data_IF_651318353051
#
_entry.id   IF_651318353051
#
_cell.length_a   1.000
_cell.length_b   1.000
_cell.length_c   1.000
_cell.angle_alpha   90.00
_cell.angle_beta   90.00
_cell.angle_gamma   90.00
#
_symmetry.space_group_name_H-M   'P 1'
#
loop_
_entity.id
_entity.type
_entity.pdbx_description
1 polymer ?
#
# COMPACT_ATOMS: atom_id res chain seq x y z
N UNK A 1 -7.47 4.23 -17.25
CA UNK A 1 -6.99 4.24 -15.36
C UNK A 1 -7.19 2.88 -15.41
N UNK A 2 -5.81 1.90 -14.87
CA UNK A 2 -5.76 0.60 -14.13
C UNK A 2 -5.08 1.56 -12.99
N UNK A 3 -5.96 0.53 -11.74
CA UNK A 3 -5.47 0.30 -10.34
C UNK A 3 -4.34 -0.77 -10.72
N UNK A 4 -2.85 -0.57 -10.31
CA UNK A 4 -2.36 -1.63 -10.26
C UNK A 4 -2.69 -1.66 -8.64
N UNK A 5 -2.53 -3.42 -8.34
CA UNK A 5 -2.59 -4.25 -7.42
C UNK A 5 -1.35 -3.98 -6.61
N UNK A 6 -0.86 -2.88 -5.94
CA UNK A 6 0.39 -2.75 -5.37
C UNK A 6 -0.35 -2.34 -3.75
N UNK A 7 -0.12 -3.24 -3.19
CA UNK A 7 -0.59 -3.19 -1.51
C UNK A 7 -2.11 -3.58 -1.57
N UNK A 8 -3.32 -3.58 -0.37
CA UNK A 8 -4.11 -4.83 -0.12
C UNK A 8 -5.13 -4.33 -1.14
N UNK A 9 -5.81 -5.42 -1.90
CA UNK A 9 -6.30 -5.75 -2.77
C UNK A 9 -8.17 -5.65 -2.44
N UNK A 10 -8.55 -4.41 -3.91
CA UNK A 10 -9.75 -3.77 -2.78
C UNK A 10 -11.00 -4.66 -2.31
N UNK A 11 -10.84 -5.64 -2.72
CA UNK A 11 -11.78 -6.83 -1.71
C UNK A 11 -11.38 -6.20 -0.21
N UNK A 12 -10.80 -6.36 -0.18
CA UNK A 12 -10.04 -5.90 1.53
C UNK A 12 -10.58 -5.03 1.86
N UNK A 13 -10.02 -3.64 1.25
CA UNK A 13 -10.54 -2.54 1.36
C UNK A 13 -12.19 -2.24 1.88
N UNK A 14 -12.97 -3.17 0.57
CA UNK A 14 -14.09 -3.19 1.59
C UNK A 14 -14.44 -3.75 2.96
N UNK A 15 -13.99 -4.93 3.04
CA UNK A 15 -13.93 -5.34 4.34
C UNK A 15 -13.32 -4.61 5.23
N UNK A 16 -12.18 -4.23 5.05
CA UNK A 16 -11.71 -2.87 6.28
C UNK A 16 -12.34 -1.73 6.37
N UNK A 17 -13.41 -1.21 5.39
CA UNK A 17 -13.94 -0.31 5.88
C UNK A 17 -15.74 -0.16 6.20
N UNK A 18 -15.95 -1.46 5.44
CA UNK A 18 -17.45 -1.57 5.62
C UNK A 18 -17.79 -2.68 6.44
N UNK A 19 -16.96 -3.50 7.53
CA UNK A 19 -16.87 -4.36 8.68
C UNK A 19 -15.89 -3.54 9.59
N UNK A 20 -14.85 -3.71 9.66
CA UNK A 20 -13.43 -3.94 10.86
C UNK A 20 -13.81 -2.46 11.14
N UNK A 21 -13.72 -1.20 10.50
CA UNK A 21 -14.06 0.36 11.09
C UNK A 21 -14.92 0.31 11.84
N UNK A 22 -16.26 -0.38 10.91
CA UNK A 22 -17.45 0.03 12.06
C UNK A 22 -17.34 -0.85 13.25
N UNK A 23 -16.81 -2.42 13.38
CA UNK A 23 -16.89 -2.72 14.97
C UNK A 23 -16.09 -2.18 15.69
N UNK A 24 -14.80 -1.62 15.17
CA UNK A 24 -14.11 -1.38 16.21
C UNK A 24 -14.32 -0.23 16.65
N UNK A 25 -15.55 1.03 15.93
CA UNK A 25 -16.16 2.30 16.54
C UNK A 25 -17.15 1.85 17.48
N UNK A 26 -17.44 0.98 17.12
CA UNK A 26 -18.79 0.59 17.96
C UNK A 26 -18.32 -0.09 19.62
N UNK A 27 -16.83 -0.85 19.56
CA UNK A 27 -16.40 -1.28 20.59
C UNK A 27 -15.78 -0.04 21.00
N UNK A 28 -15.20 0.97 20.23
CA UNK A 28 -14.71 2.08 21.16
C UNK A 28 -15.92 3.03 21.58
N UNK A 29 -16.91 3.11 21.29
CA UNK A 29 -18.54 3.90 21.45
C UNK A 29 -18.59 3.34 22.66
N UNK A 30 -18.88 1.94 23.02
CA UNK A 30 -19.15 1.03 24.30
C UNK A 30 -18.38 1.21 25.63
N UNK A 31 -17.05 0.50 25.27
CA UNK A 31 -15.66 0.66 26.50
C UNK A 31 -15.62 2.38 26.27
N UNK A 32 -15.53 3.00 25.47
CA UNK A 32 -15.20 4.65 25.89
C UNK A 32 -16.23 5.34 26.80
N UNK A 33 -17.87 4.71 26.75
CA UNK A 33 -18.67 4.49 27.45
C UNK A 33 -18.63 4.71 28.92
N UNK A 34 -17.98 3.42 28.78
CA UNK A 34 -17.42 2.56 30.16
C UNK A 34 -16.36 3.30 31.08
N UNK A 35 -15.31 3.65 30.45
CA UNK A 35 -14.19 4.14 30.78
C UNK A 35 -14.55 5.44 31.27
N UNK A 36 -15.43 6.36 30.44
CA UNK A 36 -15.92 7.96 31.10
C UNK A 36 -16.56 7.65 31.67
N UNK A 37 -17.52 6.49 32.28
CA UNK A 37 -18.83 6.36 33.31
C UNK A 37 -17.85 6.14 34.80
N UNK A 38 -16.10 5.13 34.36
CA UNK A 38 -15.74 5.09 35.43
C UNK A 38 -15.04 6.14 36.05
N UNK A 39 -14.42 7.51 35.06
CA UNK A 39 -13.62 8.53 35.32
C UNK A 39 -14.35 9.18 36.08
N UNK A 40 -15.78 9.77 35.89
CA UNK A 40 -16.68 10.51 36.42
C UNK A 40 -17.52 9.95 37.53
N UNK A 41 -17.42 9.03 38.03
CA UNK A 41 -18.49 8.11 38.91
C UNK A 41 -17.90 7.55 40.21
N UNK A 42 -16.57 7.28 39.82
CA UNK A 42 -15.78 5.70 40.57
C UNK A 42 -14.92 6.42 41.26
N UNK A 43 -14.46 5.62 42.76
CA UNK A 43 -13.59 6.37 43.67
C UNK A 43 -11.90 5.85 43.16
N UNK A 44 -12.29 4.91 41.67
CA UNK A 44 -10.96 4.41 41.10
C UNK A 44 -10.67 4.67 39.70
N UNK A 45 -10.80 6.15 39.66
CA UNK A 45 -10.68 6.97 38.06
C UNK A 45 -9.54 6.31 37.18
N UNK A 46 -8.64 5.68 37.93
CA UNK A 46 -7.33 4.59 37.34
C UNK A 46 -7.94 3.61 36.42
N UNK A 47 -9.05 3.48 36.75
CA UNK A 47 -9.78 2.01 35.96
C UNK A 47 -10.50 2.47 34.90
N UNK A 48 -11.02 3.46 34.52
CA UNK A 48 -11.15 4.10 33.96
C UNK A 48 -9.90 4.19 32.74
N UNK A 49 -8.84 5.08 32.71
CA UNK A 49 -7.78 5.20 32.07
C UNK A 49 -7.15 3.86 31.77
N UNK A 50 -7.45 3.03 32.69
CA UNK A 50 -6.61 1.30 32.03
C UNK A 50 -7.39 0.64 30.71
N UNK A 51 -9.03 1.63 30.59
CA UNK A 51 -9.67 1.04 29.24
C UNK A 51 -9.77 1.89 27.84
N UNK A 52 -9.27 3.68 28.79
CA UNK A 52 -9.49 4.31 27.16
C UNK A 52 -8.05 4.43 26.90
N UNK A 53 -7.15 3.97 27.60
CA UNK A 53 -5.78 4.03 26.89
C UNK A 53 -5.07 3.10 25.76
N UNK A 54 -5.94 1.39 25.87
CA UNK A 54 -5.70 0.24 25.08
C UNK A 54 -6.64 0.51 23.63
N UNK A 55 -7.58 1.36 24.06
CA UNK A 55 -8.51 1.90 22.33
C UNK A 55 -7.88 2.70 21.98
N UNK A 56 -7.22 4.09 22.57
CA UNK A 56 -6.89 5.14 21.74
C UNK A 56 -4.98 4.06 20.95
N UNK A 57 -4.78 3.14 21.70
CA UNK A 57 -3.36 2.63 20.84
C UNK A 57 -3.86 1.86 19.92
N UNK A 58 -5.14 1.26 19.94
CA UNK A 58 -5.78 0.26 18.74
C UNK A 58 -5.49 1.41 17.40
N UNK A 59 -6.76 2.67 18.10
CA UNK A 59 -7.18 3.14 16.94
C UNK A 59 -6.12 4.04 16.07
N UNK A 60 -4.79 4.53 17.09
CA UNK A 60 -3.75 4.84 16.61
C UNK A 60 -2.88 4.23 15.51
N UNK A 61 -3.35 2.50 15.60
CA UNK A 61 -2.38 1.45 14.75
C UNK A 61 -3.41 1.23 13.65
N UNK A 62 -4.70 1.49 13.73
CA UNK A 62 -5.74 1.18 12.89
C UNK A 62 -5.58 2.25 11.87
N UNK A 63 -5.25 3.45 12.00
CA UNK A 63 -5.59 4.64 11.50
C UNK A 63 -4.25 4.68 10.64
N UNK A 64 -2.81 3.90 11.58
CA UNK A 64 -1.69 3.98 10.85
C UNK A 64 -1.30 3.38 9.64
N UNK A 65 -1.75 2.01 10.09
CA UNK A 65 -2.52 1.34 8.77
C UNK A 65 -2.88 1.58 7.61
N UNK A 66 -4.40 1.83 8.03
CA UNK A 66 -5.12 2.99 6.69
C UNK A 66 -3.92 4.11 5.93
N UNK A 67 -3.22 4.49 6.58
CA UNK A 67 -2.46 5.53 5.71
C UNK A 67 -1.18 5.27 5.02
N UNK A 68 -0.55 4.22 5.65
CA UNK A 68 0.47 3.15 5.04
C UNK A 68 -0.33 2.56 3.93
N UNK A 69 -1.82 1.99 4.22
CA UNK A 69 -1.71 1.33 2.84
C UNK A 69 -2.44 2.10 1.57
N UNK A 70 -3.06 3.24 2.42
CA UNK A 70 -3.85 4.26 1.16
C UNK A 70 -2.46 4.79 0.56
N UNK A 71 -0.97 5.44 1.36
CA UNK A 71 0.03 5.63 0.68
C UNK A 71 0.81 4.57 -0.65
N UNK A 72 0.26 2.92 -0.49
CA UNK A 72 1.00 2.04 -1.25
C UNK A 72 0.04 1.95 -2.52
N UNK A 73 -1.07 2.32 -2.81
CA UNK A 73 -2.16 2.76 -4.09
C UNK A 73 -1.05 3.45 -4.60
N UNK A 74 -1.08 2.75 -5.97
CA UNK A 74 -0.39 3.43 -7.34
C UNK A 74 -1.96 3.62 -8.17
N UNK A 75 -2.26 4.80 -8.90
CA UNK A 75 -2.91 3.71 -10.58
C UNK A 75 -2.21 4.30 -11.84
N UNK A 76 -2.38 3.66 -12.99
CA UNK A 76 -1.71 4.29 -14.16
C UNK A 76 -2.97 4.29 -15.04
N UNK A 77 -2.43 5.21 -16.08
CA UNK A 77 -3.41 6.42 -16.31
C UNK A 77 -2.55 6.49 -17.92
N UNK A 78 -2.71 5.14 -18.78
CA UNK A 78 -1.84 5.45 -20.12
C UNK A 78 -0.44 5.68 -19.89
N UNK A 79 0.54 6.73 -19.81
CA UNK A 79 1.96 6.88 -19.45
C UNK A 79 1.80 7.42 -18.01
N UNK A 80 0.63 7.80 -17.91
CA UNK A 80 1.35 9.00 -16.33
C UNK A 80 0.64 7.56 -15.31
N UNK A 81 2.02 7.21 -14.34
CA UNK A 81 1.38 7.22 -12.79
C UNK A 81 1.28 7.40 -11.85
N UNK A 82 0.02 7.78 -10.85
CA UNK A 82 -0.51 8.31 -10.37
C UNK A 82 -0.11 7.98 -8.89
N UNK A 83 0.12 8.17 -7.74
CA UNK A 83 0.05 8.50 -6.80
C UNK A 83 -0.95 9.48 -6.04
N UNK A 84 -1.90 9.14 -5.30
CA UNK A 84 -2.25 9.57 -4.11
C UNK A 84 -1.64 9.74 -3.01
N UNK A 85 -1.91 10.75 -2.44
CA UNK A 85 -1.39 11.20 -0.96
C UNK A 85 -2.58 11.58 0.16
N UNK A 86 -2.32 11.59 1.00
CA UNK A 86 -3.32 12.26 1.93
C UNK A 86 -3.79 13.93 1.85
N UNK A 87 -2.70 14.35 1.12
CA UNK A 87 -2.91 15.71 0.77
C UNK A 87 -2.80 15.91 -0.78
N UNK A 88 -3.75 15.45 -1.39
CA UNK A 88 -3.60 15.71 -3.23
C UNK A 88 -2.86 14.14 -3.82
N UNK A 89 -2.25 14.56 -5.23
CA UNK A 89 -2.40 13.70 -6.10
C UNK A 89 -0.67 14.16 -6.40
N UNK A 90 0.30 13.09 -6.99
CA UNK A 90 1.40 13.22 -7.21
C UNK A 90 1.30 12.28 -8.84
N UNK A 91 1.73 13.13 -10.02
CA UNK A 91 1.62 12.43 -11.25
C UNK A 91 3.23 12.30 -11.87
N UNK A 92 3.74 11.14 -11.97
CA UNK A 92 4.44 11.01 -12.89
C UNK A 92 4.83 10.07 -14.46
N UNK A 93 5.55 10.94 -15.16
CA UNK A 93 5.22 10.78 -16.89
C UNK A 93 6.32 9.70 -16.86
N UNK A 94 6.22 8.19 -16.83
CA UNK A 94 6.99 7.30 -16.63
C UNK A 94 8.26 6.96 -18.63
N UNK A 95 7.25 8.00 -19.37
CA UNK A 95 8.01 7.87 -20.76
C UNK A 95 9.30 9.08 -20.30
N UNK A 96 9.14 9.98 -19.14
CA UNK A 96 10.10 11.21 -19.28
C UNK A 96 10.94 10.64 -17.87
N UNK A 97 10.52 9.75 -17.28
CA UNK A 97 11.33 9.25 -16.22
C UNK A 97 12.37 8.20 -16.05
N UNK A 98 13.59 8.36 -15.41
CA UNK A 98 14.23 7.90 -14.96
C UNK A 98 13.96 6.17 -13.93
N UNK A 99 13.99 5.33 -15.06
CA UNK A 99 13.25 3.79 -14.88
C UNK A 99 14.15 2.88 -14.33
N UNK A 100 14.24 2.79 -12.93
CA UNK A 100 15.56 1.32 -12.08
C UNK A 100 14.63 0.51 -11.71
N UNK A 101 15.14 -0.81 -11.35
CA UNK A 101 14.96 -1.77 -10.82
C UNK A 101 15.42 -1.74 -9.54
N UNK A 102 15.38 -1.80 -8.01
CA UNK A 102 16.16 -1.82 -7.18
C UNK A 102 15.31 -2.62 -6.58
N UNK A 103 16.51 -3.75 -5.43
CA UNK A 103 15.92 -4.60 -4.90
C UNK A 103 15.68 -4.04 -3.14
N UNK A 104 14.63 -4.36 -2.25
CA UNK A 104 14.19 -3.55 -0.65
C UNK A 104 13.76 -4.73 0.12
N UNK A 105 14.05 -4.16 1.21
CA UNK A 105 13.50 -5.62 1.99
C UNK A 105 12.22 -4.65 2.42
N UNK A 106 11.19 -5.29 2.99
CA UNK A 106 9.47 -4.48 3.11
C UNK A 106 9.74 -5.08 4.57
N UNK A 107 9.63 -2.93 5.05
CA UNK A 107 10.01 -2.70 6.64
C UNK A 107 9.22 -3.08 7.68
N UNK A 108 8.03 -3.97 7.51
CA UNK A 108 6.60 -3.85 8.34
C UNK A 108 6.00 -5.94 7.83
N UNK A 109 6.51 -6.32 6.84
CA UNK A 109 5.95 -7.77 6.62
C UNK A 109 7.42 -8.53 6.37
N UNK A 110 7.49 -8.86 7.72
CA UNK A 110 8.62 -10.14 7.80
C UNK A 110 7.83 -11.52 6.92
N UNK A 111 7.58 -11.12 5.58
CA UNK A 111 7.27 -12.38 5.03
C UNK A 111 8.74 -13.06 4.49
N UNK A 112 8.89 -14.15 4.91
CA UNK A 112 10.24 -14.96 4.02
C UNK A 112 11.53 -13.90 3.70
N UNK A 113 11.53 -12.60 4.66
CA UNK A 113 13.23 -12.28 4.81
C UNK A 113 13.99 -12.49 3.94
N UNK A 114 13.12 -11.78 2.68
CA UNK A 114 13.51 -11.86 0.98
C UNK A 114 13.95 -10.56 1.06
N UNK A 115 14.85 -9.76 0.04
CA UNK A 115 14.92 -8.77 -0.64
C UNK A 115 13.38 -8.98 -2.58
N UNK A 116 12.50 -7.98 -2.00
CA UNK A 116 11.79 -7.89 -3.29
C UNK A 116 12.26 -6.86 -3.97
N UNK A 117 11.42 -7.57 -5.47
CA UNK A 117 11.99 -6.57 -6.53
C UNK A 117 11.22 -4.89 -6.58
N UNK A 118 11.80 -4.13 -6.43
CA UNK A 118 10.62 -2.61 -6.62
C UNK A 118 11.11 -1.62 -8.10
N UNK A 119 10.17 -1.53 -8.82
CA UNK A 119 10.13 -0.11 -10.06
C UNK A 119 10.87 1.33 -8.95
N UNK A 120 11.75 1.61 -9.33
CA UNK A 120 11.72 3.19 -9.07
C UNK A 120 11.85 3.91 -9.67
N UNK A 121 10.53 4.82 -10.05
CA UNK A 121 10.61 5.69 -11.12
C UNK A 121 11.03 7.11 -10.43
N UNK A 122 12.11 8.14 -11.13
CA UNK A 122 12.52 9.67 -10.93
C UNK A 122 12.11 10.09 -11.80
N UNK A 123 11.87 11.33 -11.56
CA UNK A 123 11.37 12.51 -12.21
C UNK A 123 12.00 13.35 -12.09
N UNK A 124 12.69 14.40 -12.82
CA UNK A 124 13.34 15.84 -12.19
C UNK A 124 12.30 16.17 -11.39
N UNK A 125 12.94 17.19 -9.91
CA UNK A 125 12.35 17.97 -9.10
C UNK A 125 10.98 17.21 -8.60
N UNK A 126 10.77 15.85 -8.10
CA UNK A 126 10.07 15.39 -7.83
C UNK A 126 10.67 14.31 -6.97
N UNK A 127 9.64 13.52 -5.97
CA UNK A 127 10.09 12.38 -4.62
C UNK A 127 9.70 11.06 -5.57
N UNK A 128 10.58 10.31 -5.51
CA UNK A 128 10.75 9.23 -6.26
C UNK A 128 9.50 8.59 -5.90
N UNK A 129 8.92 7.71 -7.42
CA UNK A 129 8.00 6.74 -7.08
C UNK A 129 8.73 4.70 -6.94
N UNK A 130 8.12 4.91 -5.95
CA UNK A 130 8.64 3.15 -5.50
C UNK A 130 7.48 2.30 -5.45
N UNK A 131 7.18 1.67 -6.52
CA UNK A 131 6.37 0.58 -6.81
C UNK A 131 6.48 -0.83 -6.48
N UNK A 132 6.12 -1.75 -5.37
CA UNK A 132 6.88 -3.18 -5.68
C UNK A 132 6.19 -3.91 -6.94
N UNK A 133 6.85 -4.90 -7.44
CA UNK A 133 7.10 -5.20 -8.40
C UNK A 133 6.52 -7.25 -7.48
N UNK A 134 6.60 -7.19 -6.97
CA UNK A 134 6.30 -8.71 -6.16
C UNK A 134 5.51 -8.10 -4.55
N UNK A 135 4.46 -7.64 -4.19
CA UNK A 135 3.31 -7.36 -3.70
C UNK A 135 3.75 -7.69 -2.08
N UNK A 136 4.29 -7.17 -1.08
CA UNK A 136 4.63 -7.62 0.32
C UNK A 136 3.34 -7.80 1.01
N UNK A 137 2.50 -7.77 0.53
CA UNK A 137 1.13 -7.96 0.97
C UNK A 137 0.45 -9.04 0.75
N UNK A 138 0.87 -9.31 -0.44
CA UNK A 138 -0.12 -10.49 -0.76
C UNK A 138 1.04 -11.67 -1.24
N UNK A 139 1.82 -11.85 0.54
CA UNK A 139 3.33 -12.73 0.30
C UNK A 139 4.08 -13.06 -0.56
N UNK A 140 4.48 -11.37 -1.12
CA UNK A 140 5.55 -11.56 -2.19
C UNK A 140 4.87 -12.19 -3.53
N UNK A 141 3.59 -12.23 -3.75
CA UNK A 141 2.85 -12.56 -5.35
C UNK A 141 3.42 -11.17 -6.01
N UNK A 142 3.61 -11.79 -7.70
CA UNK A 142 3.78 -10.85 -8.29
C UNK A 142 2.73 -10.52 -8.91
N UNK A 143 3.15 -8.68 -9.73
CA UNK A 143 2.27 -8.53 -10.41
C UNK A 143 1.22 -8.75 -11.16
N UNK A 144 -0.76 -8.76 -11.21
CA UNK A 144 -0.94 -9.60 -12.57
C UNK A 144 -0.58 -9.22 -14.17
N UNK A 145 -0.73 -10.07 -14.54
CA UNK A 145 0.15 -10.08 -16.24
C UNK A 145 -0.06 -9.09 -16.87
N UNK A 146 -1.07 -8.67 -17.00
CA UNK A 146 -1.88 -7.37 -17.78
C UNK A 146 -1.44 -5.94 -17.04
N UNK A 147 -0.96 -5.98 -15.84
CA UNK A 147 -1.03 -4.60 -14.91
C UNK A 147 1.44 -4.38 -15.03
N UNK A 148 1.52 -5.81 -15.73
CA UNK A 148 3.08 -5.54 -15.83
C UNK A 148 3.32 -5.17 -17.38
N UNK A 149 2.22 -5.63 -18.51
CA UNK A 149 1.97 -5.47 -19.70
C UNK A 149 1.80 -4.29 -19.88
N UNK A 150 0.58 -3.46 -19.28
CA UNK A 150 0.12 -2.42 -19.27
C UNK A 150 1.21 -1.26 -18.36
N UNK A 151 2.54 -1.34 -17.60
CA UNK A 151 3.40 -1.15 -17.38
C UNK A 151 4.48 -0.72 -17.86
N UNK A 152 5.29 -1.96 -18.73
CA UNK A 152 5.71 -2.17 -19.49
C UNK A 152 5.48 -1.09 -20.93
N UNK A 153 4.12 -1.23 -21.66
CA UNK A 153 4.12 -0.51 -22.30
C UNK A 153 3.97 1.08 -21.69
N UNK A 154 3.65 1.44 -20.63
CA UNK A 154 3.66 2.74 -20.21
C UNK A 154 4.85 3.48 -20.20
N UNK A 155 6.02 2.55 -20.03
CA UNK A 155 7.62 3.42 -19.77
C UNK A 155 7.98 3.33 -21.37
N UNK A 156 7.44 2.02 -21.74
CA UNK A 156 7.88 2.24 -23.34
C UNK A 156 6.86 1.55 -24.37
N UNK A 157 6.52 2.11 -25.13
CA UNK A 157 5.42 1.38 -26.22
C UNK A 157 6.66 0.33 -27.13
N UNK A 158 7.60 0.78 -27.73
CA UNK A 158 8.96 -0.08 -28.36
C UNK A 158 9.13 -0.86 -27.48
N UNK A 159 9.28 -0.99 -26.36
CA UNK A 159 9.95 -1.75 -25.65
C UNK A 159 11.28 -2.20 -25.44
N UNK A 160 11.85 -1.05 -26.30
CA UNK A 160 13.34 -0.91 -26.02
C UNK A 160 14.06 -0.60 -24.70
N UNK A 161 13.85 0.17 -24.19
CA UNK A 161 13.93 0.27 -22.93
C UNK A 161 14.24 -1.13 -21.98
N UNK A 162 15.17 -1.45 -21.47
CA UNK A 162 15.68 -2.82 -20.93
C UNK A 162 14.63 -3.35 -19.45
N UNK A 163 14.19 -2.45 -19.11
CA UNK A 163 13.08 -2.44 -18.11
C UNK A 163 11.86 -2.96 -18.37
N UNK A 164 11.65 -2.17 -19.40
CA UNK A 164 10.47 -2.70 -19.93
C UNK A 164 9.94 -3.81 -20.94
N UNK A 165 11.25 -3.88 -21.66
CA UNK A 165 11.30 -5.43 -21.97
C UNK A 165 10.70 -6.42 -20.92
N UNK A 166 12.30 -6.42 -19.75
CA UNK A 166 11.81 -7.23 -19.04
C UNK A 166 10.55 -7.14 -18.07
N UNK A 167 10.08 -6.27 -17.76
CA UNK A 167 8.48 -6.36 -17.22
C UNK A 167 7.70 -7.10 -18.46
N UNK A 168 7.95 -6.68 -19.59
CA UNK A 168 7.05 -7.60 -20.77
C UNK A 168 7.06 -9.11 -21.03
N UNK A 169 8.21 -9.46 -20.53
CA UNK A 169 8.61 -11.13 -20.95
C UNK A 169 7.85 -11.47 -19.39
N UNK A 170 8.30 -10.95 -18.25
CA UNK A 170 7.23 -11.31 -16.72
C UNK A 170 6.40 -11.43 -17.00
N UNK A 171 5.35 -10.39 -18.17
CA UNK A 171 4.07 -10.37 -18.00
C UNK A 171 3.67 -11.47 -18.98
N UNK A 172 4.68 -11.86 -19.68
CA UNK A 172 3.93 -12.93 -20.73
C UNK A 172 4.72 -14.43 -20.02
N UNK A 173 5.54 -15.09 -19.49
CA UNK A 173 5.94 -15.82 -18.82
C UNK A 173 6.20 -15.65 -17.27
N UNK A 174 4.87 -15.48 -16.42
CA UNK A 174 5.53 -15.38 -14.80
C UNK A 174 6.04 -16.47 -14.24
N UNK A 175 6.39 -17.73 -14.92
CA UNK A 175 6.83 -18.73 -14.52
C UNK A 175 8.57 -18.26 -14.29
N UNK A 176 9.12 -17.52 -15.38
CA UNK A 176 10.14 -17.31 -15.58
C UNK A 176 10.98 -16.26 -14.72
N UNK A 177 10.06 -15.90 -13.78
CA UNK A 177 10.44 -14.75 -12.47
C UNK A 177 10.63 -15.41 -11.34
N UNK A 178 10.61 -16.79 -11.43
CA UNK A 178 10.49 -17.35 -9.83
C UNK A 178 11.88 -18.17 -9.33
N UNK A 179 12.85 -18.33 -10.22
CA UNK A 179 14.40 -18.73 -10.03
C UNK A 179 15.42 -17.50 -9.73
#
# INVERSE_FOLDING_TARGET
MIRLDVGMPGSMWAVWLGCLVPVVALVNLLLGALGWMFLTSSELPGVGVCFLLPLLMIDVLVVLTLVLQYRNAYWLDGRVLVRRLLFGRRTYDLAAAEVGAETAEPVWTNWRGGLLPRLVVRVPGTAPARIWLRDPSRGGALLPPDQLAALARAIDPDLRHPVARRLWELASDPLSGVV
#
